data_IF_392420265353
#
_entry.id   IF_392420265353
#
_cell.length_a   1.000
_cell.length_b   1.000
_cell.length_c   1.000
_cell.angle_alpha   90.00
_cell.angle_beta   90.00
_cell.angle_gamma   90.00
#
_symmetry.space_group_name_H-M   'P 1'
#
loop_
_entity.id
_entity.type
_entity.pdbx_description
1 polymer ?
#
# COMPACT_ATOMS: atom_id res chain seq x y z
N UNK A 1 18.87 -6.78 1.15
CA UNK A 1 17.42 -6.13 0.60
C UNK A 1 16.58 -7.00 -0.10
N UNK A 2 16.70 -8.31 -0.43
CA UNK A 2 15.81 -9.15 -1.46
C UNK A 2 14.73 -9.76 -0.04
N UNK A 3 14.90 -9.73 1.48
CA UNK A 3 14.03 -10.71 2.13
C UNK A 3 13.21 -9.34 2.51
N UNK A 4 13.41 -8.09 2.51
CA UNK A 4 12.41 -7.28 2.60
C UNK A 4 11.39 -7.25 1.52
N UNK A 5 11.80 -7.78 0.28
CA UNK A 5 10.44 -8.08 -1.21
C UNK A 5 9.96 -9.19 -0.61
N UNK A 6 10.68 -10.01 -0.14
CA UNK A 6 9.99 -11.17 0.12
C UNK A 6 8.98 -11.42 1.21
N UNK A 7 8.89 -10.46 2.81
CA UNK A 7 8.36 -10.39 3.39
C UNK A 7 7.33 -9.28 3.41
N UNK A 8 7.36 -8.34 2.09
CA UNK A 8 6.26 -7.37 1.54
C UNK A 8 4.93 -8.25 0.85
N UNK A 9 5.55 -9.00 -0.25
CA UNK A 9 4.93 -9.91 -0.86
C UNK A 9 4.17 -10.64 -0.04
N UNK A 10 4.32 -11.56 1.08
CA UNK A 10 3.78 -12.27 2.19
C UNK A 10 2.93 -11.15 2.70
N UNK A 11 2.86 -9.91 2.83
CA UNK A 11 2.35 -9.57 3.59
C UNK A 11 0.95 -8.85 2.96
N UNK A 12 1.60 -8.39 1.39
CA UNK A 12 0.48 -8.02 0.72
C UNK A 12 -0.45 -9.11 -0.06
N UNK A 13 0.14 -10.69 0.14
CA UNK A 13 -0.57 -11.28 -0.15
C UNK A 13 -1.77 -11.40 0.99
N UNK A 14 -1.33 -11.89 2.14
CA UNK A 14 -2.42 -12.23 3.46
C UNK A 14 -3.28 -10.61 3.44
N UNK A 15 -2.72 -9.65 3.23
CA UNK A 15 -4.13 -8.43 3.40
C UNK A 15 -5.16 -8.37 2.12
N UNK A 16 -4.60 -8.63 0.72
CA UNK A 16 -5.12 -9.08 -0.68
C UNK A 16 -6.49 -10.56 -0.40
N UNK A 17 -5.87 -11.20 0.98
CA UNK A 17 -7.17 -12.55 0.92
C UNK A 17 -7.95 -11.60 1.49
N UNK A 18 -7.84 -10.88 2.99
CA UNK A 18 -8.53 -10.40 3.81
C UNK A 18 -9.53 -9.18 2.84
N UNK A 19 -9.21 -8.43 2.16
CA UNK A 19 -9.63 -7.35 1.70
C UNK A 19 -10.53 -7.84 0.57
N UNK A 20 -10.51 -9.35 -0.49
CA UNK A 20 -11.79 -9.80 -1.10
C UNK A 20 -12.67 -10.46 -0.16
N UNK A 21 -12.38 -11.25 1.16
CA UNK A 21 -13.27 -11.93 1.79
C UNK A 21 -14.22 -11.02 2.54
N UNK A 22 -13.24 -9.56 3.24
CA UNK A 22 -14.24 -9.01 3.90
C UNK A 22 -14.46 -7.40 3.50
N UNK A 23 -13.69 -7.49 2.79
CA UNK A 23 -13.65 -5.84 2.02
C UNK A 23 -13.41 -4.80 3.19
N UNK A 24 -12.41 -5.28 3.92
CA UNK A 24 -11.72 -4.71 5.31
C UNK A 24 -10.57 -5.06 5.65
N UNK A 25 -9.42 -4.34 5.47
CA UNK A 25 -7.75 -4.59 5.52
C UNK A 25 -7.64 -4.16 7.30
N UNK A 26 -7.41 -5.39 7.69
CA UNK A 26 -6.71 -4.83 9.07
C UNK A 26 -6.13 -4.50 9.84
N UNK A 27 -6.55 -3.33 9.70
CA UNK A 27 -5.61 -1.90 10.68
C UNK A 27 -5.06 -2.52 11.80
N UNK A 28 -5.32 -3.05 12.56
CA UNK A 28 -4.25 -3.42 13.64
C UNK A 28 -2.98 -4.36 13.25
N UNK A 29 -3.28 -5.45 11.99
CA UNK A 29 -2.51 -6.18 11.37
C UNK A 29 -0.75 -5.90 10.96
N UNK A 30 -2.11 -4.34 10.17
CA UNK A 30 -1.12 -2.92 9.35
C UNK A 30 -0.24 -2.26 10.04
N UNK A 31 -1.09 -1.92 11.63
CA UNK A 31 -0.07 -1.23 12.54
C UNK A 31 1.02 -1.79 12.90
N UNK A 32 1.03 -2.82 13.20
CA UNK A 32 2.26 -4.48 14.13
C UNK A 32 3.08 -4.26 12.70
N UNK A 33 2.76 -4.69 11.58
CA UNK A 33 3.60 -5.11 10.27
C UNK A 33 4.73 -3.58 10.11
N UNK A 34 3.72 -2.29 10.27
CA UNK A 34 4.01 -0.91 9.32
C UNK A 34 5.22 -0.78 10.48
N UNK A 35 5.15 -0.81 12.42
CA UNK A 35 5.86 -0.51 13.53
C UNK A 35 6.59 -1.16 13.21
N UNK A 36 6.78 -2.50 13.14
CA UNK A 36 7.92 -3.45 12.93
C UNK A 36 9.01 -3.40 11.96
N UNK A 37 8.82 -2.70 11.04
CA UNK A 37 9.24 -2.27 9.61
C UNK A 37 9.80 -1.04 10.06
N UNK A 38 8.97 0.15 10.57
CA UNK A 38 9.52 1.16 10.96
C UNK A 38 11.01 1.41 12.25
N UNK A 39 10.55 0.27 12.92
CA UNK A 39 11.53 0.07 13.96
C UNK A 39 12.99 -0.66 13.57
N UNK A 40 12.78 -1.31 12.47
CA UNK A 40 13.62 -1.91 11.95
C UNK A 40 14.77 -0.81 10.67
N UNK A 41 13.94 -0.13 10.09
CA UNK A 41 14.56 0.91 9.59
C UNK A 41 15.17 2.03 10.24
N UNK A 42 15.10 2.33 11.46
CA UNK A 42 15.32 3.35 12.82
C UNK A 42 16.49 2.79 13.05
N UNK A 43 16.60 1.41 13.79
CA UNK A 43 17.55 0.72 13.64
C UNK A 43 19.17 0.48 13.01
N UNK A 44 18.80 0.51 11.95
CA UNK A 44 19.28 0.31 10.53
C UNK A 44 20.46 1.58 10.27
N UNK A 45 19.22 2.63 10.57
CA UNK A 45 19.33 4.30 9.98
C UNK A 45 20.40 4.75 10.82
N UNK A 46 20.44 4.57 12.63
CA UNK A 46 21.20 4.57 13.73
C UNK A 46 22.48 3.76 13.56
N UNK A 47 22.52 3.04 13.37
CA UNK A 47 23.74 1.89 13.08
C UNK A 47 24.51 2.35 11.62
N UNK A 48 23.88 3.13 10.67
CA UNK A 48 24.57 3.11 9.78
C UNK A 48 25.20 4.75 9.74
N UNK A 49 24.39 5.84 10.82
CA UNK A 49 24.79 7.39 10.97
C UNK A 49 24.48 7.89 9.09
N UNK A 50 23.55 7.52 8.48
CA UNK A 50 23.30 8.07 6.99
C UNK A 50 22.52 9.12 7.36
N UNK A 51 22.87 10.45 7.24
CA UNK A 51 22.12 11.35 7.00
C UNK A 51 21.08 11.12 5.97
N UNK A 52 20.78 10.31 4.98
CA UNK A 52 20.10 10.13 3.93
C UNK A 52 18.83 9.56 4.71
N UNK A 53 18.95 8.61 5.96
CA UNK A 53 17.88 8.04 6.38
C UNK A 53 16.78 8.65 7.09
N UNK A 54 16.97 9.85 6.84
CA UNK A 54 15.63 10.78 7.52
C UNK A 54 14.84 10.94 6.40
N UNK A 55 15.62 11.41 5.41
CA UNK A 55 15.31 12.00 3.41
C UNK A 55 14.19 10.62 3.19
N UNK A 56 15.42 9.24 3.53
CA UNK A 56 13.97 8.38 2.81
C UNK A 56 12.71 7.91 3.71
N UNK A 57 13.06 8.68 4.89
CA UNK A 57 11.53 7.99 5.75
C UNK A 57 10.79 9.10 5.42
N UNK A 58 10.96 10.30 5.21
CA UNK A 58 10.16 11.55 4.82
C UNK A 58 8.95 11.20 3.70
N UNK A 59 10.04 10.72 2.68
CA UNK A 59 9.60 10.57 1.32
C UNK A 59 9.09 8.94 1.46
N UNK A 60 9.09 7.84 2.31
CA UNK A 60 8.39 6.73 2.53
C UNK A 60 7.14 7.01 3.01
N UNK A 61 6.87 7.88 3.64
CA UNK A 61 5.68 8.12 5.15
C UNK A 61 4.66 8.67 3.82
N UNK A 62 5.03 9.39 3.28
CA UNK A 62 4.50 10.61 2.22
C UNK A 62 3.25 9.76 1.52
N UNK A 63 3.38 9.44 0.76
CA UNK A 63 2.10 8.87 0.16
C UNK A 63 0.77 8.30 0.97
N UNK A 64 1.30 7.64 1.58
CA UNK A 64 0.18 7.19 2.80
C UNK A 64 -0.41 8.19 3.38
N UNK A 65 0.67 8.54 3.82
CA UNK A 65 -0.17 10.13 4.82
C UNK A 65 -0.86 11.10 4.08
N UNK A 66 -1.04 11.30 3.05
CA UNK A 66 -1.41 11.87 1.48
C UNK A 66 -2.76 11.36 1.35
N UNK A 67 -2.70 10.12 1.05
CA UNK A 67 -4.11 9.19 0.92
C UNK A 67 -5.05 9.24 2.61
N UNK A 68 -3.99 9.28 3.56
CA UNK A 68 -5.06 8.93 4.48
C UNK A 68 -5.40 10.35 4.81
N UNK A 69 -5.15 11.54 4.84
CA UNK A 69 -5.42 12.92 4.70
C UNK A 69 -6.74 13.02 3.60
N UNK A 70 -6.30 12.77 2.57
CA UNK A 70 -7.46 12.52 1.52
C UNK A 70 -8.80 11.58 1.91
N UNK A 71 -8.74 10.54 2.60
CA UNK A 71 -9.40 9.70 3.37
C UNK A 71 -10.48 10.26 4.36
N UNK A 72 -9.78 11.36 5.41
CA UNK A 72 -10.18 12.22 6.01
C UNK A 72 -11.17 13.35 5.73
N UNK A 73 -10.66 14.14 4.94
CA UNK A 73 -11.47 14.76 3.72
C UNK A 73 -12.70 14.62 3.34
N UNK A 74 -12.56 13.46 2.65
CA UNK A 74 -13.72 12.85 1.65
C UNK A 74 -14.48 12.05 2.54
N UNK A 75 -14.41 12.51 4.22
CA UNK A 75 -15.90 11.46 4.97
C UNK A 75 -15.55 9.76 4.98
N UNK A 76 -14.24 9.20 4.33
CA UNK A 76 -14.17 7.88 4.00
C UNK A 76 -14.72 7.50 3.03
N UNK A 77 -15.04 8.23 1.87
CA UNK A 77 -14.94 7.67 0.42
C UNK A 77 -13.63 6.89 0.37
N UNK A 78 -12.78 7.17 0.76
CA UNK A 78 -11.64 6.16 0.01
C UNK A 78 -11.45 5.65 1.57
N UNK A 79 -10.89 4.51 1.36
CA UNK A 79 -10.49 3.42 2.81
C UNK A 79 -9.54 3.73 3.12
N UNK A 80 -9.45 4.17 4.54
CA UNK A 80 -8.06 4.03 5.86
C UNK A 80 -7.26 3.25 5.31
N UNK A 81 -7.84 1.71 5.53
CA UNK A 81 -6.69 0.76 4.98
C UNK A 81 -5.67 1.26 4.11
N UNK A 82 -6.23 1.25 3.21
CA UNK A 82 -5.65 1.82 1.61
C UNK A 82 -4.61 2.75 2.03
N UNK A 83 -4.80 4.01 2.65
CA UNK A 83 -3.46 4.66 3.41
C UNK A 83 -2.49 4.14 3.98
N UNK A 84 -3.03 3.40 5.20
CA UNK A 84 -2.37 2.52 6.43
C UNK A 84 -1.52 1.20 5.42
N UNK A 85 -2.33 0.95 4.51
CA UNK A 85 -1.11 -0.40 3.36
C UNK A 85 0.23 0.23 2.66
N UNK A 86 -0.68 1.31 2.13
CA UNK A 86 0.46 2.27 1.07
C UNK A 86 1.75 3.18 2.23
N UNK A 87 1.02 2.99 3.49
CA UNK A 87 2.77 3.58 4.42
C UNK A 87 3.45 2.13 4.94
N UNK A 88 3.05 0.91 4.82
CA UNK A 88 3.72 -0.27 4.97
C UNK A 88 4.42 -0.31 4.06
N UNK A 89 3.78 -0.12 2.33
CA UNK A 89 5.14 0.24 1.49
C UNK A 89 6.06 0.63 1.11
N UNK A 90 5.49 1.78 1.61
CA UNK A 90 6.51 3.12 1.52
C UNK A 90 7.65 2.85 2.34
N UNK A 91 7.79 2.34 3.87
CA UNK A 91 8.50 1.94 4.42
C UNK A 91 9.52 0.62 4.23
N UNK A 92 8.80 -0.05 3.18
CA UNK A 92 9.67 -0.98 3.31
C UNK A 92 10.43 -0.71 1.51
N UNK A 93 10.09 0.37 0.46
CA UNK A 93 10.42 0.17 -0.75
C UNK A 93 10.76 1.72 -1.01
N UNK A 94 10.23 2.50 -0.43
CA UNK A 94 10.33 4.23 -0.23
C UNK A 94 9.53 4.66 -0.75
N UNK A 95 9.67 6.41 -1.16
CA UNK A 95 8.78 7.10 -1.60
C UNK A 95 8.29 6.72 -3.29
N UNK A 96 9.28 7.07 -4.30
CA UNK A 96 9.28 6.64 -5.61
C UNK A 96 8.46 5.41 -6.08
N UNK A 97 8.94 4.47 -5.66
CA UNK A 97 8.66 2.80 -5.75
C UNK A 97 6.96 3.03 -5.10
N UNK A 98 6.50 3.39 -4.08
CA UNK A 98 5.10 3.41 -3.60
C UNK A 98 4.15 4.49 -4.22
N UNK A 99 4.42 5.29 -4.99
CA UNK A 99 3.78 6.01 -5.41
C UNK A 99 3.97 5.56 -6.90
N UNK A 100 4.98 5.17 -7.72
CA UNK A 100 4.89 3.88 -8.91
C UNK A 100 3.76 2.77 -8.19
N UNK A 101 4.08 1.63 -7.46
CA UNK A 101 3.10 1.00 -7.41
C UNK A 101 1.26 1.64 -7.15
N UNK A 102 1.36 2.62 -6.83
CA UNK A 102 0.11 3.22 -6.47
C UNK A 102 -0.47 3.37 -7.66
N UNK A 103 0.30 4.41 -8.21
CA UNK A 103 -0.39 4.55 -9.94
C UNK A 103 -0.41 3.86 -10.55
N UNK A 104 -0.06 2.99 -10.50
CA UNK A 104 0.20 1.23 -11.96
C UNK A 104 -1.44 0.40 -10.95
N UNK A 105 -1.01 -0.15 -9.79
CA UNK A 105 -2.66 -0.11 -9.33
C UNK A 105 -3.60 0.49 -9.53
N UNK A 106 -3.86 1.86 -9.31
CA UNK A 106 -4.76 2.56 -9.92
C UNK A 106 -5.43 2.33 -11.33
N UNK A 107 -4.38 2.08 -11.92
CA UNK A 107 -4.70 2.21 -13.33
C UNK A 107 -4.82 0.84 -13.97
N UNK A 108 -4.62 -0.34 -13.05
CA UNK A 108 -5.12 -1.94 -13.22
C UNK A 108 -6.66 -1.82 -12.62
N UNK A 109 -7.12 -1.09 -11.69
CA UNK A 109 -8.53 -1.32 -11.11
C UNK A 109 -9.00 -0.12 -12.02
N UNK A 110 -8.93 0.56 -12.96
CA UNK A 110 -9.66 1.30 -13.81
C UNK A 110 -10.79 0.65 -14.56
N UNK A 111 -10.10 -0.20 -15.49
CA UNK A 111 -10.61 -0.95 -16.73
C UNK A 111 -12.02 -1.82 -15.75
N UNK A 112 -11.56 -2.52 -14.83
CA UNK A 112 -11.77 -3.91 -14.12
C UNK A 112 -13.64 -2.96 -13.28
N UNK A 113 -13.60 -1.45 -13.00
CA UNK A 113 -13.99 -0.73 -12.48
C UNK A 113 -15.17 -0.20 -13.22
N UNK A 114 -14.82 0.19 -14.77
CA UNK A 114 -15.25 0.45 -15.43
C UNK A 114 -16.47 -0.50 -15.97
N UNK A 115 -15.70 -1.30 -16.10
CA UNK A 115 -16.60 -2.66 -16.99
C UNK A 115 -17.67 -2.90 -16.34
N UNK A 116 -17.25 -2.87 -14.67
CA UNK A 116 -18.34 -3.55 -13.39
C UNK A 116 -19.26 -2.63 -13.84
N UNK A 117 -19.26 -1.24 -14.03
CA UNK A 117 -20.14 -0.03 -13.62
C UNK A 117 -20.89 -0.28 -15.05
N UNK A 118 -20.31 -0.41 -16.21
CA UNK A 118 -20.95 -0.46 -17.69
C UNK A 118 -21.58 -1.71 -17.62
N UNK A 119 -21.28 -2.86 -17.43
CA UNK A 119 -22.04 -3.92 -16.91
C UNK A 119 -23.67 -3.99 -16.14
N UNK A 120 -23.52 -2.98 -15.45
CA UNK A 120 -24.79 -2.48 -14.75
C UNK A 120 -25.08 -3.56 -13.08
N UNK A 121 -24.38 -5.20 -13.40
CA UNK A 121 -24.01 -5.96 -12.44
C UNK A 121 -23.50 -5.42 -10.88
N UNK A 122 -23.19 -3.95 -10.53
CA UNK A 122 -22.59 -3.24 -9.36
C UNK A 122 -23.09 -2.11 -9.24
N UNK A 123 -23.75 -1.85 -8.02
CA UNK A 123 -23.92 -0.38 -7.56
C UNK A 123 -22.81 0.27 -7.75
N UNK A 124 -23.43 1.74 -7.38
CA UNK A 124 -22.11 2.75 -7.81
C UNK A 124 -21.51 3.04 -6.64
N UNK A 125 -21.87 2.61 -5.57
CA UNK A 125 -21.30 2.13 -3.96
C UNK A 125 -20.82 0.85 -3.51
N UNK A 126 -20.48 0.36 -4.64
CA UNK A 126 -19.88 -1.14 -4.79
C UNK A 126 -18.49 -0.90 -3.84
N UNK A 127 -18.10 -0.90 -2.45
CA UNK A 127 -16.52 -0.97 -2.92
C UNK A 127 -15.36 -2.28 -3.46
N UNK A 128 -14.63 -1.48 -4.37
CA UNK A 128 -13.79 -2.83 -5.21
C UNK A 128 -12.54 -3.22 -4.29
N UNK A 129 -12.14 -3.91 -4.08
CA UNK A 129 -10.97 -4.39 -3.14
C UNK A 129 -9.44 -3.55 -3.59
N UNK A 130 -8.95 -2.65 -3.01
CA UNK A 130 -7.40 -1.91 -3.82
C UNK A 130 -6.43 -2.52 -3.95
N UNK A 131 -6.36 -3.89 -2.58
CA UNK A 131 -5.24 -4.52 -2.22
C UNK A 131 -4.79 -5.65 -2.94
N UNK A 132 -5.72 -6.50 -4.03
CA UNK A 132 -5.25 -7.22 -4.69
C UNK A 132 -4.68 -6.40 -5.92
N UNK A 133 -5.06 -5.51 -6.38
CA UNK A 133 -4.29 -4.91 -7.53
C UNK A 133 -3.11 -4.01 -7.28
N UNK A 134 -2.98 -3.64 -5.92
CA UNK A 134 -0.99 -3.50 -5.77
C UNK A 134 -0.57 -4.26 -5.61
N UNK A 135 -0.97 -5.62 -5.28
CA UNK A 135 -0.40 -6.75 -5.19
C UNK A 135 0.13 -7.55 -6.66
N UNK A 136 -0.85 -7.06 -7.62
CA UNK A 136 -0.60 -7.31 -9.36
C UNK A 136 0.17 -6.80 -9.73
N UNK A 137 0.56 -5.40 -9.07
CA UNK A 137 1.19 -3.79 -9.60
C UNK A 137 2.68 -4.69 -9.03
N UNK A 138 2.88 -4.98 -7.71
CA UNK A 138 4.09 -4.95 -7.36
C UNK A 138 4.61 -6.45 -7.73
N UNK A 139 4.15 -7.21 -8.19
CA UNK A 139 4.77 -8.81 -8.90
C UNK A 139 5.09 -8.15 -10.32
N UNK A 140 4.33 -7.55 -10.68
CA UNK A 140 5.03 -6.51 -12.12
C UNK A 140 6.34 -5.77 -11.79
N UNK A 141 6.17 -5.25 -10.45
CA UNK A 141 7.52 -4.57 -10.68
C UNK A 141 8.90 -5.46 -10.12
N UNK A 142 8.47 -6.51 -9.21
CA UNK A 142 9.31 -7.31 -8.93
C UNK A 142 10.10 -8.06 -10.30
N UNK A 143 9.50 -8.19 -11.46
CA UNK A 143 9.67 -9.21 -12.46
C UNK A 143 10.65 -8.02 -13.30
N UNK A 144 10.80 -6.82 -12.90
CA UNK A 144 11.66 -5.57 -13.68
C UNK A 144 12.58 -5.23 -13.14
N UNK A 145 13.19 -5.94 -11.80
CA UNK A 145 14.42 -5.76 -11.03
C UNK A 145 15.24 -6.95 -11.01
#
# INVERSE_FOLDING_TARGET
>A
MWKIYVWLLGYLSVETGSDIRKKEISVIRSVICGSAVLLLQIVMGLLRLQADAVQFLLTAILPGCVLLLIGKITRQEIGYGDGILLLVCGLCLGGKETIFLFVSGLFLMFPISLVLLLSGHTDRRAELPFAPFLLASYLFWLMQI
#
